data_IF_384883942509
#
_entry.id   IF_384883942509
#
_cell.length_a   1.000
_cell.length_b   1.000
_cell.length_c   1.000
_cell.angle_alpha   90.00
_cell.angle_beta   90.00
_cell.angle_gamma   90.00
#
_symmetry.space_group_name_H-M   'P 1'
#
loop_
_entity.id
_entity.type
_entity.pdbx_description
1 polymer ?
#
# COMPACT_ATOMS: atom_id res chain seq x y z
N UNK A 1 11.44 68.69 8.05
CA UNK A 1 10.48 68.82 7.45
C UNK A 1 10.36 66.98 6.85
N UNK A 2 10.09 66.22 7.88
CA UNK A 2 9.61 65.11 7.73
C UNK A 2 8.60 64.67 9.26
N UNK A 3 7.75 65.15 10.17
CA UNK A 3 7.43 65.00 11.12
C UNK A 3 5.55 66.05 11.12
N UNK A 4 5.36 66.42 9.66
CA UNK A 4 4.14 66.92 9.47
C UNK A 4 3.32 66.05 8.34
N UNK A 5 3.52 65.16 8.41
CA UNK A 5 2.53 64.77 7.29
C UNK A 5 1.97 63.10 7.98
N UNK A 6 2.12 62.88 9.17
CA UNK A 6 1.43 62.08 9.92
C UNK A 6 0.35 61.82 10.22
N UNK A 7 -0.49 63.42 10.47
CA UNK A 7 -0.98 63.87 11.54
C UNK A 7 -2.55 64.53 10.44
N UNK A 8 -1.92 63.42 9.12
CA UNK A 8 -3.34 64.33 7.78
C UNK A 8 -4.10 62.82 7.17
N UNK A 9 -3.14 61.95 7.83
CA UNK A 9 -4.15 60.72 7.11
C UNK A 9 -5.24 60.38 8.80
N UNK A 10 -5.22 60.46 9.53
CA UNK A 10 -6.29 60.22 10.75
C UNK A 10 -7.58 60.55 10.74
N UNK A 11 -7.56 61.89 9.82
CA UNK A 11 -9.28 62.21 9.75
C UNK A 11 -10.26 61.97 8.53
N UNK A 12 -9.66 60.98 7.98
CA UNK A 12 -10.82 60.68 6.81
C UNK A 12 -11.15 59.42 7.09
N UNK A 13 -11.15 58.90 8.16
CA UNK A 13 -11.77 57.02 8.81
C UNK A 13 -13.39 57.75 9.11
N UNK A 14 -13.72 58.84 9.25
CA UNK A 14 -14.38 59.49 10.66
C UNK A 14 -15.81 59.72 10.02
N UNK A 15 -16.00 60.23 8.92
CA UNK A 15 -17.23 60.52 7.62
C UNK A 15 -17.68 59.77 6.54
N UNK A 16 -17.63 58.13 6.80
CA UNK A 16 -18.49 57.35 6.20
C UNK A 16 -19.65 56.56 6.92
N UNK A 17 -20.05 56.73 8.03
CA UNK A 17 -21.04 56.12 8.88
C UNK A 17 -22.41 56.99 8.77
N UNK A 18 -23.03 57.01 7.14
CA UNK A 18 -24.39 57.35 6.79
C UNK A 18 -25.53 56.35 7.55
N UNK A 19 -26.53 56.51 8.67
CA UNK A 19 -27.35 55.41 8.53
C UNK A 19 -28.25 55.08 7.43
N UNK A 20 -28.29 53.72 6.88
CA UNK A 20 -29.46 53.90 6.10
C UNK A 20 -31.21 53.69 5.91
N UNK A 21 -31.18 55.28 5.13
CA UNK A 21 -33.20 55.70 5.19
C UNK A 21 -34.12 54.08 5.76
N UNK A 22 -34.84 54.25 6.47
CA UNK A 22 -35.98 53.23 6.50
C UNK A 22 -37.04 53.74 5.40
N UNK A 23 -37.13 52.25 4.23
CA UNK A 23 -37.88 52.44 3.15
C UNK A 23 -39.16 51.34 3.81
N UNK A 24 -40.22 52.03 4.00
CA UNK A 24 -41.99 51.04 4.47
C UNK A 24 -42.24 51.02 2.75
N UNK A 25 -42.98 49.66 3.60
CA UNK A 25 -43.51 48.58 2.64
C UNK A 25 -43.58 48.38 0.74
N UNK A 26 -42.82 47.35 0.90
CA UNK A 26 -43.94 46.38 -0.55
C UNK A 26 -43.90 44.91 0.52
N UNK A 27 -45.18 44.31 0.62
CA UNK A 27 -45.35 42.71 -0.40
C UNK A 27 -44.87 41.40 0.83
N UNK A 28 -45.38 41.14 1.79
CA UNK A 28 -45.09 39.79 2.14
C UNK A 28 -44.77 38.93 1.31
N UNK A 29 -44.04 38.35 0.83
CA UNK A 29 -43.87 37.27 0.04
C UNK A 29 -45.10 36.10 0.88
N UNK A 30 -45.72 35.21 0.43
CA UNK A 30 -46.29 34.43 0.94
C UNK A 30 -45.28 32.76 2.11
N UNK A 31 -45.85 33.03 3.13
CA UNK A 31 -44.97 31.99 3.81
C UNK A 31 -45.29 30.98 2.79
N UNK A 32 -43.85 30.17 2.82
CA UNK A 32 -43.94 28.72 1.63
C UNK A 32 -43.28 28.10 3.23
N UNK A 33 -44.68 27.17 3.96
CA UNK A 33 -43.65 26.52 4.49
C UNK A 33 -43.13 25.59 4.29
N UNK A 34 -41.91 25.47 4.81
CA UNK A 34 -40.94 24.58 4.95
C UNK A 34 -41.63 22.91 4.78
N UNK A 35 -41.42 22.53 3.85
CA UNK A 35 -42.16 20.94 4.15
C UNK A 35 -41.19 20.24 5.43
N UNK A 36 -41.49 19.80 6.72
CA UNK A 36 -41.54 18.79 7.25
C UNK A 36 -39.74 18.39 6.64
N UNK A 37 -38.58 18.55 6.89
CA UNK A 37 -37.73 17.54 6.57
C UNK A 37 -38.05 16.46 7.59
N UNK A 38 -38.29 15.18 5.85
CA UNK A 38 -38.55 14.02 7.20
C UNK A 38 -36.71 13.71 7.54
N UNK A 39 -36.97 13.30 9.07
CA UNK A 39 -35.86 13.14 9.31
C UNK A 39 -34.94 11.67 8.11
N UNK A 40 -33.81 12.09 7.81
CA UNK A 40 -32.99 11.39 6.79
C UNK A 40 -32.72 10.32 7.60
N UNK A 41 -32.50 9.01 6.70
CA UNK A 41 -32.33 7.99 7.24
C UNK A 41 -30.71 7.97 7.81
N UNK A 42 -30.67 7.84 8.78
CA UNK A 42 -29.20 8.16 8.80
C UNK A 42 -28.75 6.33 9.33
N UNK A 43 -28.35 5.99 7.74
CA UNK A 43 -27.38 4.86 7.77
C UNK A 43 -26.73 4.76 8.40
N UNK A 44 -26.53 4.49 10.14
CA UNK A 44 -25.21 3.79 10.57
C UNK A 44 -24.78 3.00 9.80
N UNK A 45 -23.91 3.16 8.67
CA UNK A 45 -22.72 2.42 8.62
C UNK A 45 -22.37 1.74 9.66
N UNK A 46 -22.12 0.77 9.96
CA UNK A 46 -21.16 -0.05 10.95
C UNK A 46 -20.05 0.19 10.59
N UNK A 47 -19.28 1.44 10.30
CA UNK A 47 -18.07 1.98 10.54
C UNK A 47 -17.13 1.09 11.58
N UNK A 48 -16.25 -0.15 11.28
CA UNK A 48 -15.79 -1.15 12.73
C UNK A 48 -14.67 0.62 13.29
N UNK A 49 -15.04 0.30 14.67
CA UNK A 49 -14.13 0.78 15.61
C UNK A 49 -12.81 1.19 15.57
N UNK A 50 -12.07 0.06 14.99
CA UNK A 50 -10.80 -0.53 14.91
C UNK A 50 -10.24 -0.37 13.50
N UNK A 51 -9.04 0.33 13.01
CA UNK A 51 -8.47 0.45 11.66
C UNK A 51 -7.61 -0.26 11.91
N UNK A 52 -6.91 -1.38 10.98
CA UNK A 52 -6.23 -2.34 10.64
C UNK A 52 -4.33 -1.50 10.43
N UNK A 53 -3.47 -1.75 11.36
CA UNK A 53 -2.61 -1.41 11.06
C UNK A 53 -1.46 -1.91 10.39
N UNK A 54 -1.23 -1.79 8.99
CA UNK A 54 -0.01 -2.50 8.45
C UNK A 54 1.30 -3.09 8.92
N UNK A 55 1.76 -2.17 9.73
CA UNK A 55 2.70 -1.82 11.03
C UNK A 55 2.13 -3.21 12.39
N UNK A 56 1.41 -3.31 12.66
CA UNK A 56 0.96 -4.75 13.47
C UNK A 56 1.52 -6.06 12.83
N UNK A 57 1.14 -6.21 11.85
CA UNK A 57 1.99 -7.79 10.98
C UNK A 57 2.98 -7.72 11.83
N UNK A 58 3.33 -9.05 12.09
CA UNK A 58 4.87 -9.69 12.03
C UNK A 58 4.86 -11.28 11.17
N UNK A 59 6.45 -11.33 10.83
CA UNK A 59 6.45 -12.79 10.21
C UNK A 59 6.46 -13.15 11.16
N UNK A 60 6.24 -14.80 11.12
CA UNK A 60 6.47 -15.65 11.95
C UNK A 60 5.37 -15.87 13.18
N UNK A 61 4.03 -15.22 12.69
CA UNK A 61 2.70 -14.79 13.41
C UNK A 61 1.64 -16.20 13.11
N UNK A 62 1.35 -16.84 14.16
CA UNK A 62 0.28 -17.63 14.34
C UNK A 62 -0.68 -16.64 13.37
N UNK A 63 -1.53 -17.43 12.52
CA UNK A 63 -3.02 -16.62 12.06
C UNK A 63 -4.13 -16.67 12.94
N UNK A 64 -4.28 -17.28 14.07
CA UNK A 64 -5.08 -17.23 15.64
C UNK A 64 -4.80 -15.81 15.82
N UNK A 65 -3.45 -15.39 15.83
CA UNK A 65 -3.22 -14.66 16.34
C UNK A 65 -3.58 -12.84 15.92
N UNK A 66 -3.59 -13.16 14.11
CA UNK A 66 -3.72 -12.14 13.36
C UNK A 66 -5.30 -11.68 13.54
N UNK A 67 -6.03 -10.60 13.25
CA UNK A 67 -7.04 -10.01 13.35
C UNK A 67 -7.27 -10.20 11.27
N UNK A 68 -7.84 -11.29 11.16
CA UNK A 68 -7.95 -11.12 9.13
C UNK A 68 -9.60 -10.87 9.03
N UNK A 69 -10.63 -10.31 10.00
CA UNK A 69 -11.72 -9.81 9.83
C UNK A 69 -11.37 -8.83 8.53
N UNK A 70 -10.84 -8.25 8.46
CA UNK A 70 -10.59 -7.09 7.02
C UNK A 70 -10.09 -7.48 5.95
N UNK A 71 -9.42 -9.26 6.17
CA UNK A 71 -9.53 -9.85 5.56
C UNK A 71 -10.17 -11.27 4.37
N UNK A 72 -10.29 -11.27 3.29
CA UNK A 72 -10.66 -12.13 2.10
C UNK A 72 -9.82 -13.15 2.18
N UNK A 73 -10.30 -15.02 2.53
CA UNK A 73 -9.80 -15.71 2.13
C UNK A 73 -9.99 -16.11 0.81
N UNK A 74 -8.62 -15.63 0.15
CA UNK A 74 -8.39 -16.41 -1.14
C UNK A 74 -8.87 -17.59 -1.49
N UNK A 75 -7.97 -18.19 -0.85
CA UNK A 75 -7.64 -19.92 -1.13
C UNK A 75 -6.24 -20.60 -0.60
N UNK A 76 -6.20 -21.85 -0.25
CA UNK A 76 -5.33 -22.91 -0.50
C UNK A 76 -4.69 -23.64 -1.43
N UNK A 77 -3.27 -23.40 -1.83
CA UNK A 77 -2.35 -23.30 -2.99
C UNK A 77 -1.63 -24.48 -2.85
N UNK A 78 -1.45 -25.48 -3.45
CA UNK A 78 -0.52 -26.85 -3.52
C UNK A 78 -1.26 -27.61 -2.22
N UNK A 79 -0.93 -27.81 -1.18
CA UNK A 79 -1.47 -27.70 -0.05
C UNK A 79 -2.60 -27.60 0.86
N UNK A 80 -3.02 -27.97 1.84
CA UNK A 80 -4.11 -27.00 2.79
C UNK A 80 -3.07 -26.75 3.81
N UNK A 81 -1.62 -26.43 3.36
CA UNK A 81 -0.92 -26.24 4.48
C UNK A 81 -0.11 -24.60 3.95
N UNK A 82 -0.78 -24.15 3.40
CA UNK A 82 -0.57 -22.89 2.11
C UNK A 82 -1.56 -22.01 1.90
N UNK A 83 -1.80 -21.03 2.69
CA UNK A 83 -2.99 -20.33 2.24
C UNK A 83 -2.44 -18.84 2.26
N UNK A 84 -3.35 -18.15 1.51
CA UNK A 84 -3.15 -16.83 1.04
C UNK A 84 -4.14 -16.09 1.52
N UNK A 85 -4.22 -15.20 2.01
CA UNK A 85 -5.38 -13.66 2.57
C UNK A 85 -5.22 -13.05 1.68
N UNK A 86 -6.29 -12.01 1.15
CA UNK A 86 -5.66 -11.00 0.45
C UNK A 86 -6.79 -9.62 1.17
N UNK A 87 -6.54 -8.83 1.53
CA UNK A 87 -7.38 -7.32 1.99
C UNK A 87 -8.55 -7.29 1.02
N UNK A 88 -9.91 -7.64 1.97
CA UNK A 88 -11.09 -7.24 1.19
C UNK A 88 -11.32 -6.07 1.00
N UNK A 89 -11.18 -5.01 1.86
CA UNK A 89 -11.04 -3.43 1.49
C UNK A 89 -10.26 -2.78 2.13
N UNK A 90 -9.99 -1.71 1.72
CA UNK A 90 -8.43 -1.07 2.18
C UNK A 90 -9.06 0.07 2.94
N UNK A 91 -10.49 0.44 2.98
CA UNK A 91 -10.71 1.27 4.37
C UNK A 91 -10.80 0.98 5.58
N UNK A 92 -10.42 -0.28 5.89
CA UNK A 92 -10.28 -0.46 6.88
C UNK A 92 -8.57 -1.09 7.71
N UNK A 93 -7.73 -0.06 6.64
CA UNK A 93 -6.40 0.14 6.26
C UNK A 93 -6.13 1.62 6.95
N UNK A 94 -5.61 1.81 8.25
CA UNK A 94 -4.91 3.10 8.44
C UNK A 94 -4.25 3.81 7.34
N UNK A 95 -3.47 2.81 6.86
CA UNK A 95 -2.42 3.50 5.42
C UNK A 95 -3.00 3.41 4.21
N UNK A 96 -4.22 2.97 4.03
CA UNK A 96 -4.72 3.32 2.76
C UNK A 96 -4.74 4.14 1.87
N UNK A 97 -4.29 5.19 2.23
CA UNK A 97 -4.09 6.88 1.46
C UNK A 97 -2.80 6.25 0.42
N UNK A 98 -2.06 4.96 0.73
CA UNK A 98 -0.54 4.77 -0.42
C UNK A 98 -0.95 3.55 -0.69
N UNK A 99 -1.31 2.98 0.35
CA UNK A 99 -1.52 0.97 -0.44
C UNK A 99 -2.59 0.75 -1.23
N UNK A 100 -2.65 0.27 -1.91
CA UNK A 100 -4.07 -0.57 -3.05
C UNK A 100 -3.82 -1.66 -2.83
N UNK A 101 -3.58 -2.76 -2.17
CA UNK A 101 -3.54 -3.88 -2.03
C UNK A 101 -2.56 -4.78 -0.59
N UNK A 102 -3.01 -5.45 -0.11
CA UNK A 102 -2.14 -6.05 0.64
C UNK A 102 -2.25 -7.70 0.90
N UNK A 103 -1.58 -8.96 0.28
CA UNK A 103 -1.38 -10.25 0.67
C UNK A 103 -0.88 -10.60 1.28
N UNK A 104 -1.16 -11.63 2.26
CA UNK A 104 -0.74 -12.29 3.65
C UNK A 104 -0.48 -13.79 2.51
N UNK A 105 0.56 -14.85 3.45
CA UNK A 105 1.21 -16.02 2.89
C UNK A 105 1.45 -16.43 4.10
N UNK A 106 1.12 -17.65 4.58
CA UNK A 106 0.67 -18.29 5.48
C UNK A 106 1.42 -19.97 4.79
N UNK A 107 2.01 -20.53 5.47
CA UNK A 107 2.43 -22.06 5.77
C UNK A 107 2.52 -22.12 7.32
N UNK A 108 1.71 -23.51 6.78
CA UNK A 108 1.45 -24.31 8.11
C UNK A 108 1.30 -23.24 9.43
N UNK A 109 0.16 -22.49 9.52
CA UNK A 109 -0.55 -21.20 9.73
C UNK A 109 0.41 -20.17 10.34
N UNK A 110 1.76 -20.25 9.79
CA UNK A 110 2.57 -19.15 10.45
C UNK A 110 2.87 -17.67 9.09
N UNK A 111 2.60 -16.66 9.32
CA UNK A 111 2.64 -15.70 8.69
C UNK A 111 4.18 -15.66 7.75
N UNK A 112 4.37 -15.98 6.87
CA UNK A 112 5.68 -16.19 6.42
C UNK A 112 6.05 -15.53 5.44
N UNK A 113 4.81 -14.49 4.62
CA UNK A 113 5.43 -13.40 3.65
C UNK A 113 4.06 -11.98 3.35
N UNK A 114 4.87 -11.37 3.85
CA UNK A 114 3.59 -10.17 3.55
C UNK A 114 3.98 -9.46 2.27
N UNK A 115 3.03 -8.90 1.03
CA UNK A 115 3.00 -8.35 -0.10
C UNK A 115 2.27 -7.15 -0.49
N UNK A 116 2.89 -6.32 0.31
CA UNK A 116 1.84 -4.72 -0.22
C UNK A 116 1.77 -4.23 -1.23
N UNK A 117 1.07 -3.75 -2.04
CA UNK A 117 1.18 -3.13 -3.31
C UNK A 117 0.37 -1.25 -3.21
N UNK A 118 1.60 -0.82 -3.69
CA UNK A 118 1.98 0.63 -3.45
C UNK A 118 1.09 1.51 -4.60
N UNK A 119 0.50 2.50 -4.14
CA UNK A 119 0.30 3.63 -5.31
C UNK A 119 1.31 4.01 -5.92
N UNK A 120 2.13 4.72 -5.06
CA UNK A 120 3.31 5.68 -5.69
C UNK A 120 4.89 5.53 -5.33
N UNK A 121 5.58 6.01 -5.78
CA UNK A 121 7.42 5.76 -5.50
C UNK A 121 7.35 5.60 -4.10
N UNK A 122 7.90 4.65 -3.22
CA UNK A 122 8.38 5.18 -1.90
C UNK A 122 9.62 4.88 -1.76
N UNK A 123 10.47 4.58 -2.84
CA UNK A 123 12.09 4.07 -2.74
C UNK A 123 12.76 5.16 -1.98
N UNK A 124 12.55 6.44 -1.83
CA UNK A 124 13.43 7.02 -0.81
C UNK A 124 13.06 7.15 0.17
N UNK A 125 11.79 6.89 0.75
CA UNK A 125 11.46 6.44 2.22
C UNK A 125 11.91 5.06 2.78
N UNK A 126 11.96 4.28 2.02
CA UNK A 126 12.53 2.90 2.37
C UNK A 126 14.07 3.19 2.23
N UNK A 127 14.78 3.57 1.42
CA UNK A 127 16.31 3.82 1.75
C UNK A 127 16.28 4.97 3.38
N UNK A 128 15.49 5.66 3.57
CA UNK A 128 15.51 6.32 4.42
C UNK A 128 15.88 5.46 5.64
N UNK A 129 14.07 4.30 5.87
CA UNK A 129 13.76 3.51 6.88
C UNK A 129 14.59 2.78 7.02
N UNK A 130 15.27 1.77 5.99
CA UNK A 130 15.89 0.65 5.82
C UNK A 130 17.29 0.45 5.58
N UNK A 131 17.85 1.79 5.45
CA UNK A 131 19.32 1.85 4.98
C UNK A 131 19.84 1.29 3.63
N UNK A 132 20.77 1.21 4.02
CA UNK A 132 21.46 0.54 2.57
C UNK A 132 20.79 -0.73 1.63
N UNK A 133 20.30 -0.83 0.41
CA UNK A 133 19.84 -1.29 -0.39
C UNK A 133 20.89 -2.31 -1.51
N UNK A 134 20.74 -3.51 -1.73
CA UNK A 134 21.16 -3.61 -2.85
C UNK A 134 20.31 -3.29 -4.02
N UNK A 135 20.93 -2.30 -5.31
CA UNK A 135 19.83 -1.74 -6.55
C UNK A 135 20.03 -3.14 -7.52
N UNK A 136 19.29 -4.18 -7.89
CA UNK A 136 19.41 -4.98 -9.04
C UNK A 136 18.34 -4.47 -10.44
N UNK A 137 18.68 -4.47 -11.64
CA UNK A 137 18.26 -3.59 -12.60
C UNK A 137 18.73 -4.85 -13.81
N UNK A 138 17.20 -5.38 -14.02
CA UNK A 138 17.41 -6.73 -14.91
C UNK A 138 17.20 -6.35 -16.26
N UNK A 139 15.91 -5.64 -16.15
CA UNK A 139 15.12 -5.12 -17.94
C UNK A 139 16.60 -4.42 -18.96
N UNK A 140 16.21 -4.96 -19.96
CA UNK A 140 17.29 -4.81 -20.77
C UNK A 140 17.26 -2.93 -21.42
N UNK A 141 16.26 -2.54 -21.30
CA UNK A 141 16.40 -1.06 -21.80
C UNK A 141 16.75 -0.46 -20.40
N UNK A 142 16.97 -0.67 -18.89
CA UNK A 142 17.51 0.00 -17.93
C UNK A 142 18.97 -0.26 -17.67
N UNK A 143 19.61 -1.50 -18.72
CA UNK A 143 20.76 -2.15 -18.75
C UNK A 143 21.43 -1.46 -19.70
N UNK A 144 20.69 -1.04 -20.94
CA UNK A 144 21.69 -0.15 -22.22
C UNK A 144 21.47 0.83 -21.39
N UNK A 145 20.84 1.77 -20.92
CA UNK A 145 21.07 2.79 -19.80
C UNK A 145 22.00 2.76 -19.04
N UNK A 146 22.24 1.76 -18.45
CA UNK A 146 23.55 2.35 -17.54
C UNK A 146 24.35 2.15 -18.51
N UNK A 147 24.78 1.58 -19.66
CA UNK A 147 26.02 1.81 -20.28
C UNK A 147 26.83 3.08 -20.16
N UNK A 148 25.68 4.04 -20.38
CA UNK A 148 26.11 5.63 -20.47
C UNK A 148 25.62 6.25 -18.91
N UNK A 149 25.01 5.94 -18.45
CA UNK A 149 24.25 6.95 -17.09
C UNK A 149 24.77 5.94 -15.49
N UNK A 150 24.57 6.64 -14.60
CA UNK A 150 24.82 5.58 -13.34
C UNK A 150 23.66 5.66 -12.71
N UNK A 151 23.31 3.80 -11.86
CA UNK A 151 22.36 3.83 -10.86
C UNK A 151 22.00 5.14 -10.25
N UNK A 152 23.31 5.65 -9.71
CA UNK A 152 23.39 6.97 -8.75
C UNK A 152 23.74 7.80 -9.32
N UNK A 153 22.59 8.96 -9.30
CA UNK A 153 23.04 10.28 -9.51
C UNK A 153 23.33 11.76 -8.41
N UNK A 154 24.07 12.09 -8.49
CA UNK A 154 23.83 13.25 -7.12
C UNK A 154 23.06 14.63 -7.75
N UNK A 155 21.92 14.24 -6.98
CA UNK A 155 20.97 15.79 -7.44
C UNK A 155 21.04 16.36 -5.90
N UNK A 156 21.49 18.08 -6.24
CA UNK A 156 20.97 18.92 -5.22
C UNK A 156 22.01 18.14 -3.61
N UNK A 157 23.04 17.86 -4.24
CA UNK A 157 23.89 17.10 -3.25
C UNK A 157 23.47 15.93 -2.24
N UNK A 158 22.58 15.13 -2.97
CA UNK A 158 22.17 13.53 -2.32
C UNK A 158 22.29 13.04 -3.71
N UNK A 159 22.95 11.62 -3.00
CA UNK A 159 22.64 10.52 -4.10
C UNK A 159 21.21 10.21 -4.16
N UNK A 160 20.48 9.87 -5.32
CA UNK A 160 19.63 9.31 -5.38
C UNK A 160 19.41 8.46 -6.62
N UNK A 161 18.37 7.65 -6.95
CA UNK A 161 18.21 6.86 -7.66
C UNK A 161 17.89 7.81 -8.89
N UNK A 162 18.51 7.00 -10.09
CA UNK A 162 18.12 7.50 -11.77
C UNK A 162 17.17 7.36 -11.76
N UNK A 163 16.18 8.80 -11.95
CA UNK A 163 14.84 8.94 -12.59
C UNK A 163 14.13 8.06 -13.98
N UNK A 164 15.58 7.94 -14.77
CA UNK A 164 15.29 7.21 -16.07
C UNK A 164 14.87 6.02 -16.06
N UNK A 165 15.53 5.17 -14.58
CA UNK A 165 15.12 3.75 -14.50
C UNK A 165 13.65 3.58 -13.80
N UNK A 166 13.37 3.03 -14.84
CA UNK A 166 11.69 2.91 -14.99
C UNK A 166 11.90 1.53 -14.05
N UNK A 167 12.64 0.36 -14.18
CA UNK A 167 12.09 -1.25 -13.37
C UNK A 167 13.53 -1.16 -13.22
N UNK A 168 12.95 -1.54 -11.21
CA UNK A 168 14.08 -1.75 -10.71
C UNK A 168 13.72 -2.25 -9.63
N UNK A 169 15.17 -3.33 -8.50
CA UNK A 169 14.41 -3.65 -7.53
C UNK A 169 15.20 -3.33 -6.10
N UNK A 170 15.08 -2.83 -5.12
CA UNK A 170 15.71 -3.08 -4.07
C UNK A 170 15.58 -3.71 -2.83
N UNK A 171 17.08 -4.77 -2.67
CA UNK A 171 16.94 -5.70 -1.49
C UNK A 171 17.64 -5.21 -0.39
N UNK A 172 16.78 -5.26 0.82
CA UNK A 172 17.63 -5.48 2.33
C UNK A 172 17.50 -6.85 2.63
N UNK A 173 18.59 -7.39 2.65
CA UNK A 173 18.85 -8.98 3.41
C UNK A 173 19.33 -8.56 4.69
N UNK A 174 18.54 -9.33 5.91
CA UNK A 174 18.86 -9.30 6.95
C UNK A 174 18.82 -10.74 7.75
N UNK A 175 19.06 -11.03 9.08
CA UNK A 175 19.72 -12.45 9.49
C UNK A 175 17.97 -13.07 9.76
N UNK A 176 17.06 -12.69 9.40
CA UNK A 176 15.81 -13.27 9.91
C UNK A 176 14.62 -12.90 8.14
N UNK A 177 14.81 -11.79 8.18
CA UNK A 177 13.70 -11.53 7.20
C UNK A 177 14.99 -10.69 5.61
N UNK A 178 13.93 -11.10 4.82
CA UNK A 178 14.22 -10.49 3.71
C UNK A 178 13.20 -9.59 3.39
N UNK A 179 13.75 -8.32 3.08
CA UNK A 179 12.82 -6.90 2.19
C UNK A 179 12.94 -6.48 0.79
N UNK A 180 12.19 -6.72 0.06
CA UNK A 180 11.88 -6.50 -1.23
C UNK A 180 11.30 -5.04 -1.82
N UNK A 181 11.88 -4.38 -2.26
CA UNK A 181 10.98 -3.11 -2.61
C UNK A 181 11.20 -3.35 -4.91
N UNK A 182 10.13 -3.20 -5.50
CA UNK A 182 9.81 -3.52 -7.19
C UNK A 182 9.41 -1.62 -7.38
N UNK A 183 10.08 -1.49 -7.82
CA UNK A 183 9.61 -0.35 -8.70
C UNK A 183 9.58 -0.59 -10.86
N UNK A 184 8.22 -0.02 -11.31
CA UNK A 184 7.81 -1.00 -12.42
C UNK A 184 6.55 0.09 -12.90
N UNK A 185 7.74 1.38 -13.36
CA UNK A 185 6.95 2.64 -13.96
C UNK A 185 6.39 2.08 -15.68
N UNK A 186 6.85 0.89 -15.66
CA UNK A 186 6.66 0.09 -17.14
C UNK A 186 5.25 0.03 -17.36
N UNK A 187 4.38 -0.74 -16.36
CA UNK A 187 3.03 -0.91 -16.32
C UNK A 187 1.61 -0.24 -16.45
N UNK A 188 2.03 0.76 -16.91
CA UNK A 188 0.81 1.54 -16.95
C UNK A 188 0.12 1.95 -18.71
N UNK A 189 0.61 1.27 -19.36
CA UNK A 189 0.17 1.73 -20.70
C UNK A 189 -0.95 1.07 -21.58
N UNK A 190 -1.85 -0.24 -20.76
CA UNK A 190 -3.46 -0.32 -21.26
C UNK A 190 -3.71 -1.62 -20.33
N UNK A 191 -4.39 -1.59 -19.17
CA UNK A 191 -5.35 -2.41 -18.85
C UNK A 191 -6.59 -1.88 -17.99
N UNK A 192 -7.64 -2.38 -18.17
CA UNK A 192 -8.83 -2.26 -16.86
C UNK A 192 -8.51 -3.11 -15.70
N UNK A 193 -8.87 -2.52 -14.75
CA UNK A 193 -9.64 -2.99 -13.35
C UNK A 193 -9.43 -4.22 -12.43
N UNK A 194 -10.06 -5.42 -13.55
CA UNK A 194 -11.17 -6.60 -13.16
C UNK A 194 -10.02 -7.75 -13.13
N UNK A 195 -8.42 -7.89 -13.72
CA UNK A 195 -8.30 -8.99 -13.64
C UNK A 195 -6.85 -8.80 -12.90
N UNK A 196 -6.70 -8.32 -11.46
CA UNK A 196 -5.47 -7.74 -10.85
C UNK A 196 -5.07 -9.04 -9.71
N UNK A 197 -5.53 -10.08 -10.26
CA UNK A 197 -5.28 -11.61 -9.54
C UNK A 197 -4.02 -11.84 -9.23
N UNK A 198 -3.07 -12.04 -9.92
CA UNK A 198 -1.76 -12.76 -9.44
C UNK A 198 -0.74 -11.99 -10.45
N UNK A 199 -1.00 -11.14 -11.23
CA UNK A 199 0.05 -10.98 -12.53
C UNK A 199 0.88 -9.86 -11.64
N UNK A 200 1.76 -10.43 -11.59
CA UNK A 200 3.19 -9.60 -10.65
C UNK A 200 4.08 -8.49 -11.64
N UNK A 201 3.57 -8.72 -12.81
CA UNK A 201 3.88 -8.20 -13.85
C UNK A 201 3.91 -6.63 -14.24
N UNK A 202 2.34 -6.70 -13.32
CA UNK A 202 1.45 -5.28 -13.94
C UNK A 202 1.72 -4.11 -12.75
N UNK A 203 1.98 -4.71 -11.90
CA UNK A 203 2.42 -3.90 -9.91
C UNK A 203 3.57 -2.99 -10.49
N UNK A 204 2.88 -1.65 -10.07
CA UNK A 204 3.69 -0.19 -10.29
C UNK A 204 4.72 -0.89 -9.13
N UNK A 205 4.81 -0.75 -7.78
CA UNK A 205 4.91 -0.46 -6.60
C UNK A 205 4.70 -1.44 -5.88
N UNK A 206 5.86 -2.28 -5.33
CA UNK A 206 5.32 -3.90 -5.22
C UNK A 206 6.29 -3.66 -3.47
N UNK A 207 5.90 -4.02 -2.18
CA UNK A 207 7.14 -3.87 -1.25
C UNK A 207 6.43 -5.28 -0.40
N UNK A 208 7.68 -6.01 -0.25
CA UNK A 208 7.43 -7.69 0.17
C UNK A 208 8.72 -7.60 1.25
N UNK A 209 7.88 -8.45 2.34
CA UNK A 209 8.38 -9.04 3.64
C UNK A 209 8.08 -10.42 3.50
N UNK A 210 9.22 -10.71 4.00
CA UNK A 210 9.63 -12.50 3.98
C UNK A 210 10.56 -13.13 4.41
N UNK A 211 10.17 -14.19 5.25
CA UNK A 211 11.39 -15.09 6.16
C UNK A 211 12.26 -15.65 5.38
N UNK A 212 13.64 -15.50 5.93
CA UNK A 212 14.56 -16.07 4.71
C UNK A 212 14.40 -17.46 4.61
N UNK A 213 13.93 -18.46 4.99
CA UNK A 213 13.50 -19.58 4.62
C UNK A 213 12.34 -19.71 3.97
N UNK A 214 11.55 -19.05 3.87
CA UNK A 214 10.62 -18.89 2.43
C UNK A 214 10.83 -19.67 1.29
N UNK A 215 11.69 -19.45 1.05
CA UNK A 215 12.05 -20.06 -0.42
C UNK A 215 11.65 -21.80 -0.53
N UNK A 216 12.98 -22.11 1.01
CA UNK A 216 12.73 -23.33 1.14
C UNK A 216 11.83 -23.95 1.50
N UNK A 217 10.73 -23.62 2.43
CA UNK A 217 9.48 -23.85 3.17
C UNK A 217 8.51 -23.91 1.41
N UNK A 218 8.51 -23.10 0.98
CA UNK A 218 7.83 -23.53 -0.06
C UNK A 218 7.98 -24.34 -1.33
N UNK A 219 9.22 -24.50 -1.31
CA UNK A 219 9.77 -25.65 -2.49
C UNK A 219 9.18 -26.96 -1.44
N UNK A 220 9.34 -26.80 -0.26
CA UNK A 220 9.12 -28.39 0.34
C UNK A 220 7.58 -28.88 -0.29
N UNK A 221 6.24 -27.43 0.18
CA UNK A 221 5.15 -27.74 0.12
C UNK A 221 4.47 -27.63 -1.27
N UNK A 222 5.40 -27.28 -2.11
CA UNK A 222 5.23 -27.85 -3.74
C UNK A 222 5.56 -29.21 -3.94
N UNK A 223 6.53 -29.62 -3.48
CA UNK A 223 7.21 -31.20 -3.45
C UNK A 223 6.11 -32.30 -3.26
N UNK A 224 5.46 -32.04 -1.53
CA UNK A 224 4.34 -32.61 -1.26
C UNK A 224 3.33 -32.15 -1.79
N UNK A 225 2.71 -31.04 -2.37
CA UNK A 225 1.67 -31.46 -3.17
C UNK A 225 1.72 -32.29 -4.49
N UNK A 226 2.73 -32.16 -5.27
CA UNK A 226 3.18 -33.19 -6.38
C UNK A 226 3.57 -34.52 -6.30
N UNK A 227 3.68 -35.01 -4.88
CA UNK A 227 3.60 -36.37 -4.59
C UNK A 227 2.47 -36.80 -4.39
N UNK A 228 1.56 -35.78 -3.73
CA UNK A 228 -0.18 -36.08 -3.43
C UNK A 228 -0.99 -36.06 -4.48
N UNK A 229 -0.74 -35.43 -5.60
CA UNK A 229 -1.51 -35.56 -6.61
C UNK A 229 -1.40 -36.50 -7.82
N UNK A 230 -0.17 -37.22 -7.49
CA UNK A 230 0.33 -38.64 -8.38
C UNK A 230 0.11 -39.58 -7.57
N UNK A 231 -0.55 -39.77 -6.54
CA UNK A 231 -0.65 -40.63 -5.46
C UNK A 231 0.75 -41.50 -4.93
N UNK A 232 2.29 -40.34 -4.96
CA UNK A 232 3.39 -40.81 -4.32
C UNK A 232 3.29 -41.30 -2.82
N UNK A 233 3.04 -42.14 -2.41
CA UNK A 233 3.67 -42.41 -1.22
C UNK A 233 4.82 -42.50 -1.02
N UNK A 234 5.58 -41.60 -0.07
CA UNK A 234 6.63 -41.86 -0.05
C UNK A 234 6.67 -42.86 1.42
N UNK A 235 7.18 -44.07 1.46
CA UNK A 235 7.20 -45.19 2.23
C UNK A 235 8.64 -44.31 2.98
N UNK A 236 8.69 -44.86 4.38
CA UNK A 236 10.35 -44.71 4.68
C UNK A 236 11.05 -45.14 4.21
N UNK A 237 12.41 -45.16 5.15
CA UNK A 237 13.56 -45.78 4.14
C UNK A 237 13.36 -46.64 5.25
N UNK A 238 12.87 -47.55 6.38
CA UNK A 238 13.56 -48.44 7.21
C UNK A 238 12.60 -49.70 6.78
N UNK A 239 11.13 -49.27 5.97
CA UNK A 239 10.24 -50.28 5.08
C UNK A 239 11.32 -51.18 4.05
N UNK A 240 12.09 -50.23 3.29
CA UNK A 240 13.16 -50.86 1.89
C UNK A 240 13.57 -52.22 2.78
N UNK A 241 14.12 -52.38 4.03
CA UNK A 241 15.31 -53.29 4.50
C UNK A 241 14.77 -54.78 4.94
N UNK A 242 13.97 -54.80 4.86
CA UNK A 242 12.81 -56.41 5.25
C UNK A 242 12.62 -57.05 3.66
N UNK A 243 12.98 -56.55 2.35
CA UNK A 243 12.76 -57.90 1.73
C UNK A 243 13.94 -58.38 1.61
#
# INVERSE_FOLDING_TARGET
MKKLLALLSLIIIVQACTPPKKEEDKIAAPIVEEPERQPRMVVHGDLPDHQFQFSSLRLNEHISNIDLSAFKHYGEFYTDDFTIYRLDRLDYLAESYFINDINLYFIDSLLVKIQAYLIEDKSSEFLGRYGKAKIFVSNYRNKKLLENEEVLVTQNGKKRINENLDYYRLKWIREDLDIEYLVNKQADSLSNKEAMLFDDSRQQYKLTFQTKDFDHQMAWVKWESYKESRGLVAKPASELSQE
#
